data_IF_173041915027
#
_entry.id   IF_173041915027
#
_cell.length_a   1.000
_cell.length_b   1.000
_cell.length_c   1.000
_cell.angle_alpha   90.00
_cell.angle_beta   90.00
_cell.angle_gamma   90.00
#
_symmetry.space_group_name_H-M   'P 1'
#
loop_
_entity.id
_entity.type
_entity.pdbx_description
1 polymer ?
#
# COMPACT_ATOMS: atom_id res chain seq x y z
N UNK A 1 16.44 -15.47 -32.43
CA UNK A 1 15.88 -14.91 -32.76
C UNK A 1 16.64 -13.77 -31.72
N UNK A 2 16.90 -12.43 -31.76
CA UNK A 2 17.02 -11.60 -30.31
C UNK A 2 15.79 -11.59 -29.68
N UNK A 3 15.54 -12.85 -28.43
CA UNK A 3 14.21 -13.33 -28.00
C UNK A 3 14.36 -12.45 -26.90
N UNK A 4 15.34 -11.02 -26.82
CA UNK A 4 15.76 -11.07 -25.38
C UNK A 4 15.44 -9.43 -24.90
N UNK A 5 14.30 -8.86 -24.67
CA UNK A 5 13.66 -8.05 -24.05
C UNK A 5 12.32 -8.74 -23.88
N UNK A 6 11.85 -8.82 -22.32
CA UNK A 6 10.58 -9.21 -21.34
C UNK A 6 10.11 -8.04 -21.35
N UNK A 7 11.00 -6.85 -21.22
CA UNK A 7 10.25 -5.37 -20.82
C UNK A 7 9.45 -4.49 -22.34
N UNK A 8 10.85 -4.57 -23.20
CA UNK A 8 10.08 -3.75 -24.61
C UNK A 8 9.01 -4.34 -25.34
N UNK A 9 8.60 -5.80 -24.86
CA UNK A 9 8.03 -6.52 -25.58
C UNK A 9 6.82 -6.06 -24.95
N UNK A 10 6.20 -5.75 -23.76
CA UNK A 10 4.93 -5.42 -23.05
C UNK A 10 4.58 -3.54 -23.34
N UNK A 11 5.39 -3.26 -23.65
CA UNK A 11 5.06 -1.53 -23.70
C UNK A 11 4.43 -1.58 -25.32
N UNK A 12 3.22 -0.70 -25.16
CA UNK A 12 2.85 -0.52 -26.54
C UNK A 12 2.78 0.97 -27.02
N UNK A 13 4.07 0.43 -27.54
CA UNK A 13 4.96 1.94 -28.29
C UNK A 13 4.01 2.27 -28.78
N UNK A 14 2.96 2.66 -29.76
CA UNK A 14 2.01 3.81 -30.26
C UNK A 14 1.54 4.50 -28.99
N UNK A 15 1.05 3.62 -28.11
CA UNK A 15 0.69 4.71 -26.95
C UNK A 15 1.07 5.41 -25.81
N UNK A 16 2.32 4.96 -25.79
CA UNK A 16 3.57 4.97 -25.14
C UNK A 16 3.93 6.67 -25.94
N UNK A 17 4.05 6.18 -26.99
CA UNK A 17 4.31 7.71 -27.76
C UNK A 17 3.65 8.76 -27.44
N UNK A 18 2.37 8.94 -27.91
CA UNK A 18 0.81 9.55 -27.66
C UNK A 18 1.48 10.25 -26.39
N UNK A 19 1.43 9.57 -25.23
CA UNK A 19 1.51 9.94 -23.96
C UNK A 19 2.83 10.93 -23.88
N UNK A 20 3.88 10.59 -24.41
CA UNK A 20 5.05 11.65 -23.92
C UNK A 20 4.31 12.73 -25.00
N UNK A 21 3.77 12.73 -26.27
CA UNK A 21 3.64 13.87 -26.72
C UNK A 21 2.45 14.36 -25.90
N UNK A 22 1.48 14.39 -26.04
CA UNK A 22 1.00 15.11 -25.16
C UNK A 22 0.89 15.40 -23.12
N UNK A 23 1.45 14.62 -22.45
CA UNK A 23 1.99 14.76 -20.72
C UNK A 23 3.25 15.09 -20.26
N UNK A 24 4.02 15.21 -21.30
CA UNK A 24 5.37 15.85 -20.59
C UNK A 24 5.58 17.45 -20.79
N UNK A 25 6.46 17.85 -19.61
CA UNK A 25 7.17 19.45 -19.75
C UNK A 25 7.81 19.39 -21.24
N UNK A 26 8.09 20.37 -21.60
CA UNK A 26 8.28 21.04 -22.54
C UNK A 26 10.03 20.52 -22.50
N UNK A 27 10.55 20.81 -21.80
CA UNK A 27 12.05 20.80 -21.26
C UNK A 27 12.44 19.28 -21.42
N UNK A 28 11.53 18.50 -21.04
CA UNK A 28 11.90 16.81 -20.75
C UNK A 28 11.45 16.49 -22.06
N UNK A 29 10.37 16.95 -22.74
CA UNK A 29 9.76 16.45 -23.60
C UNK A 29 11.14 16.13 -24.47
N UNK A 30 12.07 17.22 -25.39
CA UNK A 30 12.96 17.19 -26.21
C UNK A 30 13.83 15.66 -25.75
N UNK A 31 14.25 15.42 -24.77
CA UNK A 31 15.44 14.58 -24.35
C UNK A 31 14.61 13.43 -24.36
N UNK A 32 13.12 13.00 -23.94
CA UNK A 32 12.78 11.65 -23.64
C UNK A 32 12.34 11.38 -24.88
N UNK A 33 11.78 12.58 -26.03
CA UNK A 33 11.34 11.59 -27.56
C UNK A 33 12.56 11.27 -28.15
N UNK A 34 13.90 12.00 -27.95
CA UNK A 34 14.73 11.46 -28.58
C UNK A 34 15.62 10.64 -28.09
N UNK A 35 15.34 9.79 -27.01
CA UNK A 35 15.90 8.63 -26.46
C UNK A 35 14.99 7.73 -27.11
N UNK A 36 13.86 8.07 -26.88
CA UNK A 36 12.56 6.49 -27.66
C UNK A 36 12.83 6.43 -28.68
N UNK A 37 13.10 7.04 -29.80
CA UNK A 37 13.32 7.00 -30.96
C UNK A 37 14.36 6.15 -31.03
N UNK A 38 15.50 6.67 -30.43
CA UNK A 38 16.61 5.75 -30.79
C UNK A 38 17.10 4.32 -30.26
N UNK A 39 15.84 3.78 -28.87
CA UNK A 39 16.09 3.04 -28.31
C UNK A 39 14.42 2.28 -29.35
N UNK A 40 13.88 3.00 -30.12
CA UNK A 40 12.91 1.79 -30.62
C UNK A 40 14.07 1.26 -32.16
N UNK A 41 14.53 2.43 -32.51
CA UNK A 41 15.14 1.38 -33.87
C UNK A 41 16.62 0.91 -33.38
N UNK A 42 16.88 0.65 -31.85
CA UNK A 42 18.28 -0.20 -31.03
C UNK A 42 17.35 -1.42 -31.32
N UNK A 43 15.72 -1.65 -30.74
CA UNK A 43 14.79 -2.57 -30.70
C UNK A 43 14.74 -3.41 -31.94
N UNK A 44 14.37 -2.68 -33.24
CA UNK A 44 14.37 -2.65 -34.54
C UNK A 44 15.37 -3.85 -34.75
N UNK A 45 16.81 -3.13 -35.27
CA UNK A 45 17.82 -3.04 -35.71
C UNK A 45 18.44 -4.74 -34.94
N UNK A 46 18.15 -4.38 -33.55
CA UNK A 46 19.20 -5.57 -32.50
C UNK A 46 20.39 -4.80 -32.43
N UNK A 47 20.63 -3.25 -32.69
CA UNK A 47 22.37 -3.20 -32.36
C UNK A 47 21.70 -2.07 -31.32
N UNK A 48 22.89 -2.59 -30.11
CA UNK A 48 22.79 -0.95 -29.16
C UNK A 48 24.29 -0.80 -28.87
N UNK A 49 24.60 0.32 -29.02
CA UNK A 49 25.90 1.01 -28.72
C UNK A 49 25.86 0.73 -27.25
N UNK A 50 27.02 0.59 -26.28
CA UNK A 50 26.74 0.26 -25.21
C UNK A 50 27.20 1.91 -25.14
N UNK A 51 27.88 2.61 -25.24
CA UNK A 51 28.39 4.21 -24.98
C UNK A 51 26.87 4.98 -25.10
N UNK A 52 26.34 4.85 -25.90
CA UNK A 52 24.81 5.32 -25.85
C UNK A 52 24.04 5.03 -24.90
N UNK A 53 23.75 4.07 -24.54
CA UNK A 53 22.94 3.01 -23.73
C UNK A 53 23.48 4.01 -22.30
N UNK A 54 24.68 3.95 -22.06
CA UNK A 54 25.26 4.53 -20.70
C UNK A 54 24.69 6.21 -20.84
N UNK A 55 24.94 6.77 -21.56
CA UNK A 55 24.86 7.89 -22.01
C UNK A 55 23.27 8.66 -21.80
N UNK A 56 22.62 7.91 -22.19
CA UNK A 56 20.64 7.73 -22.33
C UNK A 56 20.28 7.29 -21.11
N UNK A 57 21.20 6.96 -20.22
CA UNK A 57 20.89 6.06 -18.64
C UNK A 57 20.98 7.64 -17.94
N UNK A 58 22.46 8.16 -18.26
CA UNK A 58 22.81 9.43 -17.53
C UNK A 58 21.62 10.46 -17.62
N UNK A 59 21.60 10.57 -19.00
CA UNK A 59 20.25 11.50 -19.18
C UNK A 59 18.82 11.79 -18.33
N UNK A 60 18.37 10.23 -18.40
CA UNK A 60 17.16 9.89 -17.71
C UNK A 60 17.41 10.03 -16.41
N UNK A 61 18.36 9.77 -15.47
CA UNK A 61 18.70 9.69 -14.25
C UNK A 61 18.34 11.17 -13.91
N UNK A 62 19.08 12.42 -14.62
CA UNK A 62 18.90 13.86 -14.71
C UNK A 62 17.43 14.20 -14.82
N UNK A 63 16.27 13.74 -15.14
CA UNK A 63 15.50 13.85 -15.94
C UNK A 63 14.33 13.32 -14.31
N UNK A 64 14.81 11.86 -14.15
CA UNK A 64 14.39 11.90 -12.82
C UNK A 64 14.90 12.67 -11.58
N UNK A 65 15.96 12.98 -11.56
CA UNK A 65 16.04 13.87 -10.00
C UNK A 65 15.70 15.23 -10.44
N UNK A 66 15.46 15.77 -11.57
CA UNK A 66 14.61 16.73 -12.10
C UNK A 66 13.31 16.76 -11.14
N UNK A 67 12.43 15.92 -12.10
CA UNK A 67 11.30 15.08 -11.66
C UNK A 67 10.93 15.14 -10.13
N UNK A 68 11.81 14.22 -9.50
CA UNK A 68 12.06 14.10 -8.07
C UNK A 68 11.92 15.02 -7.01
N UNK A 69 12.90 16.91 -7.42
CA UNK A 69 12.70 17.61 -6.92
C UNK A 69 11.31 18.48 -6.61
N UNK A 70 10.82 18.73 -8.47
CA UNK A 70 9.66 19.06 -7.94
C UNK A 70 8.62 18.33 -7.21
N UNK A 71 8.65 17.17 -7.15
CA UNK A 71 7.72 16.42 -6.22
C UNK A 71 8.10 16.34 -4.84
N UNK A 72 9.16 16.89 -4.64
CA UNK A 72 9.07 17.06 -3.46
C UNK A 72 9.77 18.35 -2.65
N UNK A 73 9.66 19.46 -3.47
CA UNK A 73 9.87 20.84 -3.26
C UNK A 73 7.82 21.61 -3.35
N UNK A 74 7.70 21.40 -2.14
CA UNK A 74 5.96 22.25 -1.85
C UNK A 74 5.58 21.32 -1.66
N UNK A 75 4.03 21.18 -0.87
CA UNK A 75 2.64 21.12 -1.17
C UNK A 75 2.17 19.98 -2.25
N UNK A 76 2.41 18.45 -1.90
CA UNK A 76 2.51 17.15 -3.31
C UNK A 76 1.25 17.51 -3.93
N UNK A 77 0.17 18.27 -3.16
CA UNK A 77 -0.91 18.44 -3.72
C UNK A 77 -1.06 19.94 -4.90
N UNK A 78 -0.33 20.07 -4.73
CA UNK A 78 0.26 21.43 -5.81
C UNK A 78 1.41 21.11 -6.74
N UNK A 79 2.10 19.89 -7.05
CA UNK A 79 2.81 19.72 -8.08
C UNK A 79 1.73 19.03 -9.52
N UNK A 80 2.48 19.86 -10.30
CA UNK A 80 1.48 19.05 -11.83
C UNK A 80 1.52 17.96 -12.15
N UNK A 81 0.68 17.54 -12.75
CA UNK A 81 0.96 15.80 -12.87
C UNK A 81 1.48 14.93 -13.77
N UNK A 82 1.61 16.08 -15.21
CA UNK A 82 3.02 16.03 -15.93
C UNK A 82 4.19 15.82 -15.18
N UNK A 83 4.24 16.35 -14.20
CA UNK A 83 5.63 15.51 -13.45
C UNK A 83 5.85 14.26 -13.14
N UNK A 84 4.70 14.02 -12.61
CA UNK A 84 4.32 12.42 -12.19
C UNK A 84 4.50 11.55 -13.63
N UNK A 85 3.70 12.10 -14.79
CA UNK A 85 3.75 11.05 -15.76
C UNK A 85 5.51 11.30 -16.25
N UNK A 86 6.12 12.19 -16.60
CA UNK A 86 7.21 12.21 -16.52
C UNK A 86 8.16 11.09 -16.27
N UNK A 87 8.00 11.18 -14.58
CA UNK A 87 8.76 10.11 -13.79
C UNK A 87 8.32 8.85 -14.37
N UNK A 88 7.41 8.66 -14.29
CA UNK A 88 6.76 7.08 -15.04
C UNK A 88 6.92 6.74 -16.49
N UNK A 89 7.20 7.89 -17.51
CA UNK A 89 8.18 7.62 -18.47
C UNK A 89 9.42 7.40 -18.56
N UNK A 90 9.93 8.36 -18.15
CA UNK A 90 11.64 8.06 -17.60
C UNK A 90 11.55 6.70 -16.68
N UNK A 91 10.71 6.10 -15.84
CA UNK A 91 10.90 4.98 -15.18
C UNK A 91 10.83 3.58 -16.51
N UNK A 92 10.39 3.59 -17.52
CA UNK A 92 10.09 2.88 -18.65
C UNK A 92 10.75 2.94 -19.15
N UNK A 93 11.42 4.11 -20.07
CA UNK A 93 12.70 4.16 -20.42
C UNK A 93 13.81 3.47 -19.98
N UNK A 94 14.49 3.89 -18.47
CA UNK A 94 15.51 3.55 -17.64
C UNK A 94 15.15 1.95 -17.65
N UNK A 95 14.14 1.07 -17.21
CA UNK A 95 13.77 -0.16 -17.29
C UNK A 95 14.54 -0.90 -17.73
N UNK A 96 13.68 -0.60 -19.89
CA UNK A 96 14.21 -1.15 -20.92
C UNK A 96 15.62 -0.60 -21.21
N UNK A 97 16.49 0.00 -20.94
CA UNK A 97 17.69 0.18 -21.17
C UNK A 97 18.84 -0.23 -20.60
N UNK A 98 18.57 -0.37 -19.10
CA UNK A 98 18.90 -1.55 -17.98
C UNK A 98 18.85 -3.21 -18.53
N UNK A 99 17.71 -3.33 -18.94
CA UNK A 99 17.60 -4.49 -19.62
C UNK A 99 18.52 -4.74 -20.49
N UNK A 100 18.95 -3.51 -21.79
CA UNK A 100 19.57 -4.14 -22.66
C UNK A 100 21.17 -4.00 -21.80
N UNK A 101 21.41 -3.52 -20.93
CA UNK A 101 23.25 -3.93 -20.38
C UNK A 101 22.94 -4.90 -19.70
N UNK A 102 21.79 -5.62 -19.42
CA UNK A 102 21.82 -7.11 -18.77
C UNK A 102 22.23 -8.24 -20.23
N UNK A 103 21.66 -7.71 -21.51
CA UNK A 103 21.80 -8.42 -22.24
C UNK A 103 23.09 -8.68 -22.99
N UNK A 104 24.58 -7.42 -22.96
CA UNK A 104 25.27 -7.56 -22.91
C UNK A 104 26.40 -8.09 -22.33
N UNK A 105 25.83 -8.62 -21.22
CA UNK A 105 26.94 -9.04 -20.14
C UNK A 105 26.53 -10.07 -19.81
N UNK A 106 26.22 -11.19 -20.47
CA UNK A 106 25.43 -12.99 -20.40
C UNK A 106 25.95 -13.32 -19.36
N UNK A 107 27.33 -13.64 -19.14
CA UNK A 107 28.31 -14.38 -18.39
C UNK A 107 27.55 -14.94 -17.14
N UNK A 108 27.04 -14.18 -15.95
CA UNK A 108 26.50 -15.00 -15.10
C UNK A 108 25.30 -14.76 -14.56
N UNK A 109 24.37 -15.44 -14.49
CA UNK A 109 23.14 -15.99 -14.16
C UNK A 109 22.56 -15.44 -12.69
N UNK A 110 23.66 -15.21 -11.67
CA UNK A 110 23.15 -14.62 -10.53
C UNK A 110 23.12 -13.51 -10.39
N UNK A 111 24.06 -12.16 -11.53
CA UNK A 111 24.10 -10.97 -11.18
C UNK A 111 22.91 -10.79 -12.39
N UNK A 112 22.41 -11.86 -13.09
CA UNK A 112 21.46 -11.33 -14.14
C UNK A 112 20.22 -10.85 -13.32
N UNK A 113 20.09 -12.06 -11.86
CA UNK A 113 19.02 -12.28 -10.91
C UNK A 113 18.74 -10.62 -10.30
N UNK A 114 19.87 -10.28 -9.67
CA UNK A 114 20.40 -8.99 -8.91
C UNK A 114 19.78 -7.86 -9.68
N UNK A 115 19.92 -7.99 -11.18
CA UNK A 115 20.24 -7.02 -11.90
C UNK A 115 18.09 -6.59 -12.28
N UNK A 116 17.67 -7.59 -12.05
CA UNK A 116 15.92 -7.93 -12.44
C UNK A 116 15.62 -7.88 -11.41
N UNK A 117 15.74 -7.95 -9.67
CA UNK A 117 15.16 -7.07 -8.80
C UNK A 117 15.68 -5.56 -8.65
N UNK A 118 16.76 -5.24 -9.12
CA UNK A 118 17.20 -3.71 -9.37
C UNK A 118 16.32 -2.88 -10.26
N UNK A 119 15.62 -3.56 -11.37
CA UNK A 119 14.62 -2.98 -12.11
C UNK A 119 13.32 -3.05 -11.87
N UNK A 120 13.19 -4.19 -10.87
CA UNK A 120 11.23 -3.96 -10.65
C UNK A 120 11.28 -3.11 -9.51
N UNK A 121 12.44 -2.98 -8.04
CA UNK A 121 12.63 -1.65 -7.57
C UNK A 121 12.46 -0.09 -8.28
N UNK A 122 13.01 -0.63 -9.68
CA UNK A 122 12.84 1.20 -10.47
C UNK A 122 11.39 1.44 -10.84
N UNK A 123 11.11 0.36 -11.22
CA UNK A 123 9.49 0.36 -11.70
C UNK A 123 8.23 0.31 -10.24
N UNK A 124 8.89 0.10 -9.04
CA UNK A 124 8.05 0.09 -7.81
C UNK A 124 8.26 1.73 -7.69
N UNK A 125 9.20 2.71 -7.88
CA UNK A 125 9.50 3.64 -7.65
C UNK A 125 8.93 4.34 -8.74
N UNK A 126 8.62 4.18 -9.84
CA UNK A 126 7.58 4.89 -10.54
C UNK A 126 6.17 4.78 -10.60
N UNK A 127 6.02 3.37 -9.95
CA UNK A 127 4.12 3.16 -9.63
C UNK A 127 3.64 4.30 -8.23
N UNK A 128 5.07 4.54 -7.13
CA UNK A 128 4.77 5.02 -6.01
C UNK A 128 5.00 6.07 -6.33
N UNK A 129 6.13 6.78 -7.17
CA UNK A 129 5.97 8.72 -7.23
C UNK A 129 5.32 9.46 -8.39
N UNK A 130 5.72 8.11 -9.65
CA UNK A 130 4.82 8.61 -10.96
C UNK A 130 3.26 8.58 -10.80
N UNK A 131 2.73 8.71 -11.53
CA UNK A 131 1.56 8.68 -12.10
C UNK A 131 0.95 7.57 -13.46
N UNK A 132 -0.19 6.78 -13.00
CA UNK A 132 -0.62 6.32 -14.26
C UNK A 132 -0.88 6.68 -15.52
N UNK A 133 -0.01 6.31 -16.67
CA UNK A 133 -0.76 6.88 -18.01
C UNK A 133 -1.59 7.03 -18.53
N UNK A 134 -2.15 8.01 -18.97
CA UNK A 134 -3.69 7.71 -19.62
C UNK A 134 -4.33 6.85 -20.24
N UNK A 135 -3.05 6.78 -21.09
CA UNK A 135 -3.96 5.65 -22.13
C UNK A 135 -3.53 4.29 -21.99
N UNK A 136 -2.70 4.21 -21.24
CA UNK A 136 -1.81 2.85 -20.66
C UNK A 136 -2.08 3.00 -18.73
N UNK A 137 -2.60 2.73 -18.07
CA UNK A 137 -2.98 3.19 -16.83
C UNK A 137 -1.96 2.20 -15.98
N UNK A 138 -1.92 0.77 -16.46
CA UNK A 138 -1.57 -0.47 -15.80
C UNK A 138 0.01 -0.83 -16.21
N UNK A 139 0.51 -0.24 -17.06
CA UNK A 139 1.80 -0.60 -18.15
C UNK A 139 2.98 -0.75 -17.03
N UNK A 140 3.22 -0.23 -15.90
CA UNK A 140 4.13 -0.22 -14.98
C UNK A 140 3.68 -1.72 -14.26
N UNK A 141 2.42 -1.70 -13.41
CA UNK A 141 1.89 -2.84 -12.68
C UNK A 141 2.08 -3.95 -13.32
N UNK A 142 1.94 -4.14 -15.17
CA UNK A 142 2.16 -5.26 -15.69
C UNK A 142 3.26 -5.45 -15.91
N UNK A 143 4.17 -5.23 -16.13
CA UNK A 143 6.19 -5.17 -16.01
C UNK A 143 6.28 -5.43 -15.03
N UNK A 144 5.92 -4.97 -13.95
CA UNK A 144 6.51 -5.49 -12.75
C UNK A 144 5.79 -7.00 -12.21
N UNK A 145 4.51 -7.65 -12.90
CA UNK A 145 4.34 -8.67 -12.53
C UNK A 145 5.12 -9.83 -13.61
N UNK A 146 5.45 -9.33 -14.54
CA UNK A 146 6.07 -10.13 -15.56
C UNK A 146 7.26 -10.66 -14.87
N UNK A 147 7.99 -9.56 -14.82
CA UNK A 147 9.28 -9.38 -14.24
C UNK A 147 9.54 -10.09 -12.63
N UNK A 148 8.40 -9.87 -11.95
CA UNK A 148 8.13 -10.92 -10.56
C UNK A 148 8.18 -12.57 -10.77
N UNK A 149 7.23 -12.58 -11.79
CA UNK A 149 6.81 -14.20 -12.07
C UNK A 149 7.95 -14.39 -13.12
N UNK A 150 8.79 -13.73 -13.36
CA UNK A 150 9.98 -14.66 -14.49
C UNK A 150 11.36 -15.10 -13.00
N UNK A 151 11.58 -13.63 -12.04
CA UNK A 151 12.52 -13.98 -11.19
C UNK A 151 11.83 -15.42 -10.16
N UNK A 152 10.51 -15.37 -9.94
CA UNK A 152 10.09 -16.40 -8.73
C UNK A 152 9.91 -17.65 -9.44
N UNK A 153 10.18 -18.19 -10.50
CA UNK A 153 10.29 -19.19 -11.17
C UNK A 153 11.71 -19.94 -11.42
N UNK A 154 12.34 -18.83 -11.42
CA UNK A 154 14.10 -19.39 -11.28
C UNK A 154 14.55 -19.03 -10.01
N UNK A 155 14.20 -18.77 -9.08
CA UNK A 155 14.53 -18.85 -8.02
C UNK A 155 13.78 -19.95 -6.97
N UNK A 156 14.62 -20.96 -5.98
CA UNK A 156 13.99 -21.53 -5.11
C UNK A 156 13.41 -20.53 -4.26
N UNK A 157 12.18 -21.37 -3.37
CA UNK A 157 11.90 -20.68 -2.23
C UNK A 157 12.20 -21.30 -0.73
N UNK A 158 12.77 -20.09 -0.38
CA UNK A 158 13.50 -20.42 1.10
C UNK A 158 12.53 -20.84 2.27
N UNK A 159 12.62 -21.46 2.99
CA UNK A 159 12.20 -22.27 4.36
C UNK A 159 11.51 -21.22 4.87
N UNK A 160 10.21 -20.74 4.79
CA UNK A 160 9.75 -20.09 5.46
C UNK A 160 9.37 -20.69 7.03
N UNK A 161 9.34 -20.23 8.53
CA UNK A 161 8.86 -20.34 9.47
C UNK A 161 7.45 -20.38 9.53
N UNK A 162 6.46 -20.73 10.03
CA UNK A 162 4.89 -20.84 9.55
C UNK A 162 4.78 -19.04 10.62
N UNK A 163 4.26 -18.71 10.13
CA UNK A 163 3.36 -17.51 10.67
C UNK A 163 2.91 -17.30 11.91
N UNK A 164 2.95 -17.35 13.29
CA UNK A 164 2.25 -17.39 14.28
C UNK A 164 1.16 -16.32 14.50
N UNK A 165 0.23 -16.55 13.59
CA UNK A 165 -0.83 -15.54 14.00
C UNK A 165 -2.02 -15.98 14.80
N UNK A 166 -1.74 -17.48 15.39
CA UNK A 166 -2.85 -18.14 16.50
C UNK A 166 -2.64 -16.96 17.48
N UNK A 167 -3.61 -16.59 18.63
CA UNK A 167 -3.94 -16.10 19.79
C UNK A 167 -4.07 -17.48 20.72
N UNK A 168 -3.25 -17.40 22.10
CA UNK A 168 -2.86 -18.48 22.83
C UNK A 168 -3.78 -17.77 24.02
N UNK A 169 -4.15 -16.14 24.05
CA UNK A 169 -5.24 -15.56 24.97
C UNK A 169 -6.51 -15.61 24.79
N UNK A 170 -7.40 -15.63 25.47
CA UNK A 170 -9.32 -15.82 24.91
C UNK A 170 -9.48 -14.41 24.76
N UNK A 171 -9.79 -14.03 23.88
CA UNK A 171 -10.20 -12.42 23.10
C UNK A 171 -11.54 -12.04 23.59
N UNK A 172 -12.57 -13.07 24.90
CA UNK A 172 -13.46 -12.78 24.75
C UNK A 172 -14.01 -12.13 25.75
N UNK A 173 -13.45 -11.34 26.55
CA UNK A 173 -13.49 -10.49 27.39
C UNK A 173 -13.08 -8.58 27.21
N UNK A 174 -14.16 -8.29 27.12
CA UNK A 174 -13.89 -6.32 26.84
C UNK A 174 -13.25 -5.97 28.43
N UNK A 175 -12.07 -4.79 27.74
CA UNK A 175 -11.52 -4.32 29.05
C UNK A 175 -12.68 -3.68 29.95
N UNK A 176 -12.11 -3.22 31.50
CA UNK A 176 -13.09 -2.51 32.42
C UNK A 176 -13.58 -1.28 31.76
N UNK A 177 -14.35 -0.17 32.07
CA UNK A 177 -15.10 0.66 31.19
C UNK A 177 -15.03 0.87 29.56
N UNK A 178 -15.07 -0.12 28.56
CA UNK A 178 -15.51 -0.44 27.68
C UNK A 178 -17.15 -0.86 27.14
N UNK A 179 -17.59 -0.33 26.35
CA UNK A 179 -18.59 -1.13 26.07
C UNK A 179 -18.87 -2.03 24.82
N UNK A 180 -18.99 -2.99 24.38
CA UNK A 180 -19.11 -4.00 22.86
C UNK A 180 -19.55 -3.61 21.94
N UNK A 181 -18.83 -3.63 20.65
CA UNK A 181 -19.22 -2.83 19.66
C UNK A 181 -20.14 -4.15 19.04
N UNK A 182 -21.53 -3.44 18.90
CA UNK A 182 -22.83 -4.41 18.05
C UNK A 182 -22.33 -5.29 17.05
N UNK A 183 -22.61 -6.72 17.08
CA UNK A 183 -22.19 -7.33 16.26
C UNK A 183 -23.33 -7.76 15.11
N UNK A 184 -23.32 -7.75 14.07
CA UNK A 184 -24.13 -8.50 13.29
C UNK A 184 -23.92 -9.81 12.20
N UNK A 185 -24.58 -10.91 11.78
CA UNK A 185 -24.11 -12.28 11.27
C UNK A 185 -25.05 -11.77 10.01
N UNK A 186 -24.07 -11.88 8.82
CA UNK A 186 -24.56 -11.31 7.53
C UNK A 186 -25.91 -10.37 7.25
N UNK A 187 -25.75 -9.11 7.81
CA UNK A 187 -27.12 -7.95 7.91
C UNK A 187 -27.58 -8.02 6.34
N UNK A 188 -29.15 -8.00 5.91
CA UNK A 188 -29.58 -7.38 4.97
C UNK A 188 -29.14 -6.36 4.52
N UNK A 189 -29.00 -6.03 3.25
CA UNK A 189 -28.85 -4.25 2.94
C UNK A 189 -29.65 -3.30 3.52
N UNK A 190 -31.10 -3.66 3.73
CA UNK A 190 -31.70 -3.07 4.45
C UNK A 190 -31.60 -2.47 5.77
N UNK A 191 -30.89 -3.59 6.59
CA UNK A 191 -30.74 -3.28 8.29
C UNK A 191 -29.51 -2.79 8.45
N UNK A 192 -28.63 -3.42 7.55
CA UNK A 192 -27.29 -2.16 7.15
C UNK A 192 -27.70 -0.68 7.18
N UNK A 193 -28.03 -0.84 6.13
CA UNK A 193 -28.72 1.08 5.96
C UNK A 193 -29.52 1.33 7.02
N UNK A 194 -30.43 0.87 7.78
CA UNK A 194 -31.34 1.50 8.88
C UNK A 194 -30.64 1.60 10.16
N UNK A 195 -30.15 0.98 10.25
CA UNK A 195 -28.83 0.48 11.90
C UNK A 195 -28.10 0.75 11.79
N UNK A 196 -27.45 1.18 10.98
CA UNK A 196 -25.79 1.15 10.68
C UNK A 196 -24.78 2.19 10.30
N UNK A 197 -25.31 2.58 9.17
CA UNK A 197 -25.08 2.99 8.04
C UNK A 197 -25.56 4.91 7.89
N UNK A 198 -26.83 4.57 7.96
CA UNK A 198 -28.14 5.97 8.25
C UNK A 198 -27.34 6.54 9.85
N UNK A 199 -27.29 5.47 10.66
CA UNK A 199 -27.38 6.26 12.18
C UNK A 199 -25.87 6.35 12.33
N UNK A 200 -24.92 6.23 11.42
CA UNK A 200 -23.17 6.36 11.61
C UNK A 200 -23.18 5.83 13.49
N UNK A 201 -23.13 4.49 12.89
CA UNK A 201 -22.97 3.33 14.44
C UNK A 201 -21.73 2.06 14.28
N UNK A 202 -20.89 2.21 14.46
CA UNK A 202 -19.95 0.95 14.41
C UNK A 202 -20.38 -0.25 14.63
N UNK A 203 -20.08 -1.20 13.70
CA UNK A 203 -20.56 -2.18 13.76
C UNK A 203 -19.47 -3.30 13.21
N UNK A 204 -19.50 -4.77 13.95
CA UNK A 204 -18.73 -5.41 13.12
C UNK A 204 -20.11 -6.49 12.63
N UNK A 205 -19.30 -6.96 11.29
CA UNK A 205 -20.27 -7.78 10.58
C UNK A 205 -19.47 -9.27 10.20
N UNK A 206 -20.14 -10.47 10.25
CA UNK A 206 -19.66 -11.37 10.75
C UNK A 206 -20.03 -12.18 9.18
N UNK A 207 -19.50 -12.84 8.69
CA UNK A 207 -19.82 -14.07 7.74
C UNK A 207 -20.17 -13.25 6.42
N UNK A 208 -19.46 -12.17 6.53
CA UNK A 208 -19.98 -11.21 5.29
C UNK A 208 -18.70 -11.30 3.89
N UNK A 209 -17.32 -11.62 4.32
CA UNK A 209 -16.41 -11.98 3.46
C UNK A 209 -15.58 -13.54 3.54
N UNK A 210 -16.61 -14.57 3.91
CA UNK A 210 -16.15 -15.82 4.00
C UNK A 210 -15.41 -16.50 2.79
N UNK A 211 -16.70 -15.99 1.68
CA UNK A 211 -16.00 -16.17 0.90
C UNK A 211 -14.21 -15.62 0.06
N UNK A 212 -14.24 -14.62 0.70
CA UNK A 212 -12.29 -14.69 0.19
C UNK A 212 -11.36 -15.21 0.12
N UNK A 213 -10.64 -15.55 -1.03
CA UNK A 213 -9.65 -16.11 -0.91
C UNK A 213 -8.54 -16.11 -0.08
N UNK A 214 -8.46 -15.13 -0.04
CA UNK A 214 -7.30 -14.46 0.99
C UNK A 214 -7.30 -14.92 2.14
N UNK A 215 -8.93 -15.21 2.69
CA UNK A 215 -8.65 -16.07 4.10
C UNK A 215 -8.09 -16.91 4.05
N UNK A 216 -7.79 -17.75 3.03
CA UNK A 216 -6.96 -19.10 2.90
C UNK A 216 -5.49 -19.04 2.17
N UNK A 217 -5.41 -18.06 1.32
CA UNK A 217 -4.27 -17.71 0.82
C UNK A 217 -3.21 -16.95 0.71
N UNK A 218 -3.46 -16.14 2.04
CA UNK A 218 -2.46 -15.14 2.24
C UNK A 218 -1.80 -15.91 4.06
N UNK A 219 -2.67 -16.48 4.13
CA UNK A 219 -1.83 -17.40 5.48
C UNK A 219 -0.45 -18.15 5.27
N UNK A 220 -0.40 -18.37 4.03
CA UNK A 220 0.97 -19.29 3.26
C UNK A 220 1.87 -17.88 2.84
N UNK A 221 2.77 -17.80 3.48
CA UNK A 221 3.76 -16.50 3.38
C UNK A 221 4.59 -17.15 1.94
N UNK A 222 4.53 -18.27 1.41
CA UNK A 222 5.07 -18.87 0.17
C UNK A 222 4.16 -18.19 -0.79
N UNK A 223 3.30 -18.00 -0.78
CA UNK A 223 1.77 -17.29 -1.49
C UNK A 223 2.09 -15.93 -1.86
N UNK A 224 2.48 -14.77 -0.94
CA UNK A 224 3.00 -13.45 -0.40
C UNK A 224 4.03 -13.25 -0.82
N UNK A 225 5.20 -14.20 -0.38
CA UNK A 225 6.28 -14.21 -1.34
C UNK A 225 6.59 -14.44 -3.44
N UNK A 226 5.44 -15.11 -3.62
CA UNK A 226 5.27 -15.57 -4.77
C UNK A 226 4.74 -14.30 -5.57
N UNK A 227 3.71 -13.34 -4.83
CA UNK A 227 3.15 -12.36 -5.55
C UNK A 227 3.49 -11.20 -5.59
N UNK A 228 3.82 -11.04 -4.43
CA UNK A 228 4.65 -9.57 -4.00
C UNK A 228 6.23 -9.90 -3.62
N UNK A 229 6.96 -10.57 -3.68
CA UNK A 229 8.45 -10.55 -3.00
C UNK A 229 9.33 -9.84 -2.98
N UNK A 230 9.12 -9.60 -4.42
CA UNK A 230 10.60 -8.14 -4.96
C UNK A 230 10.08 -6.97 -4.94
N UNK A 231 8.33 -7.07 -5.25
CA UNK A 231 8.02 -6.02 -5.15
C UNK A 231 8.63 -4.86 -3.04
N UNK A 232 9.23 -3.62 -3.86
CA UNK A 232 9.57 -2.03 -3.18
C UNK A 232 8.04 -1.90 -2.15
N UNK A 233 7.90 -1.77 -1.31
CA UNK A 233 6.70 -1.04 -0.46
C UNK A 233 7.63 -0.17 0.97
N UNK A 234 6.52 0.36 0.57
CA UNK A 234 6.67 1.38 1.93
C UNK A 234 6.69 0.70 3.30
N UNK A 235 7.08 0.96 4.01
CA UNK A 235 7.62 0.57 5.66
C UNK A 235 7.96 1.39 6.65
N UNK A 236 6.57 1.44 7.60
CA UNK A 236 6.59 2.85 8.69
C UNK A 236 7.86 1.79 9.65
N UNK A 237 8.73 2.64 10.35
CA UNK A 237 9.80 2.42 11.64
C UNK A 237 9.26 3.07 12.74
N UNK A 238 8.86 2.25 13.89
CA UNK A 238 8.92 3.48 14.88
C UNK A 238 7.38 2.32 15.32
N UNK A 239 7.35 2.70 17.19
CA UNK A 239 6.12 2.15 18.04
C UNK A 239 4.67 2.80 17.72
N UNK A 240 4.65 4.50 17.00
CA UNK A 240 3.50 5.04 17.04
C UNK A 240 4.43 6.10 15.77
N UNK A 241 3.26 6.67 14.51
CA UNK A 241 3.94 7.34 14.17
C UNK A 241 3.48 9.11 14.66
N UNK A 242 3.59 9.73 15.91
CA UNK A 242 3.16 10.35 17.02
C UNK A 242 4.49 10.41 17.37
N UNK A 243 5.56 9.45 17.54
CA UNK A 243 6.75 9.07 17.97
C UNK A 243 7.99 9.82 17.37
N UNK A 244 8.78 10.66 18.09
CA UNK A 244 9.96 11.14 16.94
C UNK A 244 10.98 10.88 16.31
N UNK A 245 10.80 9.21 16.69
CA UNK A 245 11.62 8.19 16.33
C UNK A 245 11.19 7.25 15.29
N UNK A 246 9.81 7.98 14.48
CA UNK A 246 9.36 7.17 13.54
C UNK A 246 10.00 7.85 12.52
N UNK A 247 9.98 6.99 11.58
CA UNK A 247 10.39 7.43 9.89
C UNK A 247 10.06 5.83 9.12
N UNK A 248 9.81 6.26 7.70
CA UNK A 248 9.28 5.65 6.65
C UNK A 248 10.72 4.90 5.78
N UNK A 249 10.90 3.89 5.33
CA UNK A 249 11.70 3.18 4.57
C UNK A 249 10.95 2.28 3.46
N UNK A 250 11.18 2.63 2.41
CA UNK A 250 11.01 1.65 1.16
C UNK A 250 12.03 0.40 1.00
N UNK A 251 11.75 -0.84 1.92
CA UNK A 251 12.01 -2.63 1.72
C UNK A 251 11.42 -3.12 1.07
N UNK A 252 12.12 -4.54 0.27
CA UNK A 252 10.98 -5.47 -0.36
C UNK A 252 10.70 -6.30 0.64
N UNK A 253 9.92 -6.42 -0.51
CA UNK A 253 8.16 -7.15 0.60
C UNK A 253 8.62 -8.30 1.47
N UNK A 254 9.82 -9.50 0.57
CA UNK A 254 11.01 -10.31 1.31
C UNK A 254 11.24 -10.22 2.56
N UNK A 255 12.06 -9.18 2.58
CA UNK A 255 12.90 -8.48 3.14
C UNK A 255 12.12 -8.04 4.85
N UNK A 256 10.91 -7.24 4.14
CA UNK A 256 9.34 -6.61 5.21
C UNK A 256 9.28 -8.15 5.86
N UNK A 257 9.16 -9.20 5.86
CA UNK A 257 8.66 -10.47 6.09
C UNK A 257 10.01 -11.01 6.83
N UNK A 258 10.65 -11.10 6.37
CA UNK A 258 11.96 -11.68 7.24
C UNK A 258 12.55 -11.05 8.64
N UNK A 259 12.42 -9.56 8.48
CA UNK A 259 13.21 -8.58 8.99
C UNK A 259 11.97 -8.32 10.27
N UNK A 260 10.63 -7.63 10.62
CA UNK A 260 9.95 -7.40 11.17
C UNK A 260 9.10 -8.51 11.22
N UNK A 261 8.47 -9.70 10.74
CA UNK A 261 7.53 -10.25 10.83
C UNK A 261 8.03 -11.89 11.45
N UNK A 262 8.74 -12.45 10.80
CA UNK A 262 9.57 -13.64 10.98
C UNK A 262 10.63 -14.15 12.28
N UNK A 263 10.89 -12.42 12.49
CA UNK A 263 11.67 -12.05 13.45
C UNK A 263 11.33 -11.27 14.30
N UNK A 264 11.66 -11.43 15.64
CA UNK A 264 11.55 -10.39 16.85
C UNK A 264 12.50 -9.55 16.37
N UNK A 265 12.16 -8.49 16.22
CA UNK A 265 13.06 -7.07 16.36
C UNK A 265 12.78 -6.20 17.06
N UNK A 266 13.32 -5.50 17.74
CA UNK A 266 13.40 -4.46 18.93
C UNK A 266 12.60 -3.18 18.03
N UNK A 267 12.81 -2.95 16.81
CA UNK A 267 11.80 -2.13 16.08
C UNK A 267 10.75 -2.63 15.58
N UNK A 268 9.54 -1.95 15.19
CA UNK A 268 8.50 -2.34 14.90
C UNK A 268 8.20 -1.84 13.36
N UNK A 269 8.19 -3.23 12.37
CA UNK A 269 7.67 -2.35 10.76
C UNK A 269 6.18 -2.43 10.72
N UNK A 270 5.67 -1.36 10.01
CA UNK A 270 4.58 -1.38 9.71
C UNK A 270 4.14 -1.17 7.90
N UNK A 271 3.64 -2.21 7.59
CA UNK A 271 3.28 -1.87 6.00
C UNK A 271 1.97 -0.97 6.40
N UNK A 272 1.37 -0.01 6.55
CA UNK A 272 0.57 0.50 7.00
C UNK A 272 -0.22 1.31 5.72
N UNK A 273 -1.41 1.58 5.70
CA UNK A 273 -2.15 3.00 5.12
C UNK A 273 -1.63 2.72 3.48
N UNK A 274 -1.30 1.63 2.91
CA UNK A 274 -0.86 1.47 1.75
C UNK A 274 -1.88 1.31 0.61
N UNK A 275 -1.83 1.74 -0.42
CA UNK A 275 -2.36 0.94 -1.74
C UNK A 275 -2.21 0.37 -2.60
N UNK A 276 -1.67 -1.31 -1.30
CA UNK A 276 -0.74 -2.14 -2.24
C UNK A 276 -1.68 -2.96 -3.80
N UNK A 277 -2.89 -2.77 -3.50
CA UNK A 277 -3.97 -3.31 -4.38
C UNK A 277 -3.45 -3.06 -5.99
N UNK A 278 -3.25 -1.27 -6.16
CA UNK A 278 -2.75 -0.49 -7.25
C UNK A 278 -1.32 -1.10 -7.69
N UNK A 279 -0.41 -1.35 -6.60
CA UNK A 279 0.62 -1.61 -7.33
C UNK A 279 1.18 -2.99 -7.44
N UNK A 280 0.12 -4.22 -6.83
CA UNK A 280 -0.12 -5.37 -7.15
C UNK A 280 -1.38 -5.76 -7.25
N UNK A 281 -1.80 -5.52 -8.54
CA UNK A 281 -3.57 -6.06 -9.03
C UNK A 281 -3.80 -7.58 -8.87
N UNK A 282 -3.06 -8.38 -9.04
CA UNK A 282 -3.00 -9.57 -8.85
C UNK A 282 -3.82 -9.87 -7.52
N UNK A 283 -3.30 -9.54 -6.39
CA UNK A 283 -3.92 -9.57 -5.04
C UNK A 283 -5.45 -9.15 -5.09
N UNK A 284 -6.01 -8.30 -5.70
CA UNK A 284 -7.11 -8.16 -6.00
C UNK A 284 -7.91 -9.24 -6.46
N UNK A 285 -7.21 -10.16 -7.03
CA UNK A 285 -7.99 -11.54 -7.37
C UNK A 285 -8.59 -12.70 -5.99
N UNK A 286 -8.46 -12.10 -5.16
CA UNK A 286 -8.58 -12.64 -3.50
C UNK A 286 -9.14 -11.90 -2.77
N UNK A 287 -10.13 -10.93 -3.50
CA UNK A 287 -10.97 -10.51 -2.44
C UNK A 287 -11.85 -9.56 -3.42
N UNK A 288 -13.24 -9.47 -2.78
CA UNK A 288 -14.07 -8.35 -3.16
C UNK A 288 -14.10 -7.21 -2.63
N UNK A 289 -14.55 -5.89 -3.12
CA UNK A 289 -15.28 -4.86 -2.73
C UNK A 289 -16.81 -4.96 -1.60
N UNK A 290 -16.81 -5.38 -0.35
CA UNK A 290 -18.14 -5.41 0.56
C UNK A 290 -19.14 -4.48 -0.08
N UNK A 291 -20.58 -5.41 -0.47
CA UNK A 291 -21.75 -4.74 -1.27
C UNK A 291 -22.12 -3.33 -0.41
N UNK A 292 -21.97 -3.38 0.62
CA UNK A 292 -22.34 -2.23 1.75
C UNK A 292 -21.89 -1.07 1.34
N UNK A 293 -20.68 -0.85 0.78
CA UNK A 293 -19.63 0.01 -0.12
C UNK A 293 -20.67 0.78 -1.22
N UNK A 294 -21.73 -0.01 -1.69
CA UNK A 294 -22.62 0.79 -2.81
C UNK A 294 -23.23 1.73 -1.75
N UNK A 295 -23.54 2.28 -0.38
CA UNK A 295 -24.05 3.11 0.39
C UNK A 295 -23.29 4.37 0.35
N UNK A 296 -23.90 5.30 -0.15
CA UNK A 296 -23.00 7.05 -0.22
C UNK A 296 -23.82 7.87 0.69
N UNK A 297 -22.62 8.29 1.20
CA UNK A 297 -22.95 9.86 1.49
C UNK A 297 -23.39 10.97 0.42
N UNK A 298 -23.30 10.98 -0.45
CA UNK A 298 -23.45 11.81 -1.44
C UNK A 298 -23.38 11.17 -2.88
N UNK A 299 -23.82 12.26 -3.84
CA UNK A 299 -24.25 11.46 -5.17
C UNK A 299 -23.19 11.41 -6.01
N UNK A 300 -21.89 11.25 -5.47
CA UNK A 300 -20.63 10.72 -6.35
C UNK A 300 -20.43 9.38 -5.92
N UNK A 301 -20.96 8.47 -6.56
CA UNK A 301 -20.72 7.11 -6.52
C UNK A 301 -18.98 7.04 -6.73
N UNK A 302 -17.98 6.83 -5.95
CA UNK A 302 -16.73 6.38 -5.93
C UNK A 302 -16.37 5.18 -5.40
N UNK A 303 -15.18 4.35 -6.19
CA UNK A 303 -14.50 3.12 -5.62
C UNK A 303 -13.79 3.78 -4.49
N UNK A 304 -14.14 2.79 -3.81
CA UNK A 304 -13.21 3.12 -2.44
C UNK A 304 -11.87 3.21 -2.48
N UNK A 305 -11.28 3.44 -1.38
CA UNK A 305 -9.63 3.68 -1.85
C UNK A 305 -9.25 2.72 -0.87
N UNK A 306 -8.48 1.74 -1.29
CA UNK A 306 -8.41 0.63 -1.03
C UNK A 306 -6.51 -0.03 -0.33
N UNK A 307 -6.52 0.24 0.90
CA UNK A 307 -5.35 0.12 1.61
C UNK A 307 -5.38 -1.67 2.62
N UNK A 308 -3.83 -1.88 2.40
CA UNK A 308 -3.10 -3.02 3.30
C UNK A 308 -2.98 -2.35 4.69
N UNK A 309 -2.95 -3.09 5.63
CA UNK A 309 -2.28 -3.07 7.11
C UNK A 309 -1.97 -4.15 7.54
N UNK A 310 -0.57 -4.38 7.01
CA UNK A 310 0.16 -5.68 7.31
C UNK A 310 1.21 -5.22 8.29
N UNK A 311 1.30 -5.93 9.68
CA UNK A 311 2.76 -5.82 10.65
C UNK A 311 2.29 -7.34 11.85
N UNK A 312 3.08 -7.20 12.49
CA UNK A 312 3.59 -7.88 13.55
C UNK A 312 2.51 -7.51 14.74
N UNK A 313 2.66 -8.23 15.64
CA UNK A 313 1.88 -8.32 16.69
C UNK A 313 2.72 -7.12 17.85
N UNK A 314 2.23 -6.00 17.92
CA UNK A 314 2.60 -4.84 19.10
C UNK A 314 2.41 -3.57 17.90
N UNK A 315 2.11 -3.52 16.70
CA UNK A 315 2.11 -2.32 15.83
C UNK A 315 0.19 -1.60 16.70
N UNK A 316 0.86 -0.22 16.80
CA UNK A 316 -0.02 0.66 17.16
C UNK A 316 -0.54 1.45 16.02
N UNK A 317 -2.02 1.78 15.47
CA UNK A 317 -2.57 3.29 15.32
C UNK A 317 -3.02 3.92 16.45
N UNK A 318 -2.37 5.07 16.64
CA UNK A 318 -2.94 6.01 17.79
C UNK A 318 -4.17 6.57 17.70
N UNK A 319 -5.09 6.66 18.92
CA UNK A 319 -6.14 7.20 18.08
C UNK A 319 -6.70 8.52 17.96
N UNK A 320 -7.17 7.97 16.63
CA UNK A 320 -7.38 9.15 15.24
C UNK A 320 -9.18 9.13 14.45
N UNK A 321 -9.31 10.28 13.83
CA UNK A 321 -10.17 9.94 13.12
C UNK A 321 -10.37 9.68 11.24
N UNK A 322 -10.70 9.23 10.65
CA UNK A 322 -10.95 9.68 9.37
C UNK A 322 -12.01 10.20 8.75
N UNK A 323 -11.98 10.92 8.07
CA UNK A 323 -12.96 11.64 7.33
C UNK A 323 -13.92 10.46 6.58
N UNK A 324 -13.93 9.70 5.79
CA UNK A 324 -14.58 9.02 5.04
C UNK A 324 -15.23 7.93 6.06
N UNK A 325 -16.05 6.84 5.35
CA UNK A 325 -16.75 5.84 5.63
C UNK A 325 -15.45 4.86 5.64
N UNK A 326 -15.48 3.61 6.32
CA UNK A 326 -14.74 2.68 5.63
C UNK A 326 -15.23 1.35 6.95
N UNK A 327 -14.52 0.61 6.03
CA UNK A 327 -14.52 -0.94 6.13
C UNK A 327 -13.36 -1.65 6.27
N UNK A 328 -12.43 -1.98 7.91
CA UNK A 328 -11.38 -2.54 7.99
C UNK A 328 -12.24 -4.21 8.43
N UNK A 329 -11.38 -5.02 7.42
CA UNK A 329 -11.88 -6.65 6.87
C UNK A 329 -10.23 -7.00 7.49
N UNK A 330 -10.72 -7.91 8.46
CA UNK A 330 -9.65 -9.17 9.24
C UNK A 330 -9.22 -9.90 8.23
N UNK A 331 -8.11 -10.34 7.70
CA UNK A 331 -7.64 -11.63 7.01
C UNK A 331 -7.46 -12.54 7.85
N UNK A 332 -6.25 -11.65 8.72
CA UNK A 332 -5.70 -13.04 9.22
C UNK A 332 -5.00 -12.41 10.71
N UNK A 333 -5.16 -13.32 11.76
CA UNK A 333 -4.54 -12.43 13.76
C UNK A 333 -5.61 -11.62 13.82
N UNK A 334 -5.42 -11.16 14.57
CA UNK A 334 -6.45 -10.43 15.48
C UNK A 334 -6.14 -8.84 15.55
N UNK A 335 -7.06 -7.89 16.15
CA UNK A 335 -6.53 -6.81 16.45
C UNK A 335 -7.93 -6.47 16.89
N UNK A 336 -7.02 -5.71 18.49
CA UNK A 336 -7.92 -4.90 19.66
C UNK A 336 -8.50 -3.19 18.89
N UNK A 337 -9.64 -2.90 18.81
CA UNK A 337 -10.15 -1.59 18.25
C UNK A 337 -10.73 -1.23 19.72
N UNK A 338 -10.81 0.19 19.85
CA UNK A 338 -11.27 1.12 20.91
C UNK A 338 -11.78 2.20 19.72
N UNK A 339 -13.04 2.36 20.14
CA UNK A 339 -13.56 3.34 19.57
C UNK A 339 -14.36 4.42 20.30
N UNK A 340 -14.48 5.78 19.70
CA UNK A 340 -15.45 6.94 20.95
C UNK A 340 -16.02 7.81 19.46
N UNK A 341 -17.26 8.30 19.85
CA UNK A 341 -17.99 9.29 19.57
C UNK A 341 -17.68 10.88 19.46
N UNK A 342 -17.49 10.43 18.06
CA UNK A 342 -17.32 12.00 17.28
C UNK A 342 -17.46 13.49 18.34
N UNK A 343 -18.69 13.10 18.98
CA UNK A 343 -19.21 13.56 20.01
C UNK A 343 -18.28 13.78 21.49
N UNK A 344 -17.05 13.00 21.81
CA UNK A 344 -15.68 13.04 22.72
C UNK A 344 -15.01 13.63 22.14
N UNK A 345 -15.04 14.17 21.25
CA UNK A 345 -14.03 14.90 20.79
C UNK A 345 -12.83 15.92 21.31
N UNK A 346 -13.61 16.87 22.33
CA UNK A 346 -13.10 17.67 23.34
C UNK A 346 -12.63 17.39 24.42
N UNK A 347 -13.06 15.63 24.67
CA UNK A 347 -12.45 15.09 25.71
C UNK A 347 -10.73 14.19 25.61
N UNK A 348 -10.95 14.29 24.01
CA UNK A 348 -9.62 13.33 23.58
C UNK A 348 -8.30 13.89 23.57
N UNK A 349 -8.69 15.39 23.51
CA UNK A 349 -7.66 16.16 23.24
C UNK A 349 -6.33 15.72 22.25
N UNK A 350 -7.29 16.16 20.88
CA UNK A 350 -6.68 16.58 19.18
C UNK A 350 -5.20 17.16 19.76
N UNK A 351 -4.30 17.11 18.82
CA UNK A 351 -3.06 18.03 18.58
C UNK A 351 -3.90 19.10 18.13
N UNK A 352 -2.95 20.45 17.88
CA UNK A 352 -3.05 21.55 17.57
C UNK A 352 -3.11 22.01 16.54
N UNK A 353 -2.05 20.99 15.85
CA UNK A 353 -1.30 20.99 14.48
C UNK A 353 -2.10 20.94 13.60
N UNK A 354 -1.66 21.60 12.43
CA UNK A 354 -2.59 21.45 11.29
C UNK A 354 -1.96 19.82 10.39
N UNK A 355 -1.40 18.98 11.00
CA UNK A 355 -1.47 17.87 10.05
C UNK A 355 -1.71 17.03 11.06
N UNK A 356 -2.07 17.01 12.68
CA UNK A 356 -2.50 15.96 13.82
C UNK A 356 -3.51 16.15 14.25
N UNK A 357 -4.12 17.32 13.80
CA UNK A 357 -5.60 17.59 14.20
C UNK A 357 -6.56 16.32 14.43
N UNK A 358 -6.32 15.49 13.77
CA UNK A 358 -7.64 14.33 13.49
C UNK A 358 -6.77 13.27 14.36
N UNK A 359 -5.85 13.48 15.10
CA UNK A 359 -4.91 12.28 15.87
C UNK A 359 -4.89 12.94 17.57
N UNK A 360 -5.51 11.76 18.72
CA UNK A 360 -5.66 12.74 20.06
C UNK A 360 -3.77 12.01 20.53
N UNK A 361 -3.94 13.23 21.56
CA UNK A 361 -2.70 13.05 22.20
C UNK A 361 -3.04 11.87 23.21
N UNK A 362 -4.28 11.63 23.82
CA UNK A 362 -4.54 10.59 25.00
C UNK A 362 -4.14 9.26 24.11
N UNK A 363 -3.21 8.19 25.16
CA UNK A 363 -3.52 6.91 25.03
C UNK A 363 -4.98 6.47 25.55
N UNK A 364 -5.66 5.66 24.69
CA UNK A 364 -6.93 5.12 25.61
C UNK A 364 -6.55 3.95 26.81
N UNK A 365 -5.23 3.46 26.19
CA UNK A 365 -4.97 2.09 27.47
C UNK A 365 -3.92 2.46 28.23
N UNK A 366 -3.46 3.63 28.10
CA UNK A 366 -2.66 4.47 29.23
C UNK A 366 -2.68 5.76 29.68
N UNK A 367 -3.78 6.18 30.11
CA UNK A 367 -4.37 7.77 29.81
C UNK A 367 -3.09 8.14 31.37
N UNK A 368 -3.15 9.39 30.93
CA UNK A 368 -2.10 10.64 32.24
C UNK A 368 -3.51 11.02 32.24
N UNK A 369 -4.48 11.68 33.40
CA UNK A 369 -5.48 11.75 34.10
C UNK A 369 -4.74 13.04 34.66
N UNK A 370 -3.83 13.45 35.14
CA UNK A 370 -3.34 14.94 35.34
C UNK A 370 -3.09 15.55 34.38
N UNK A 371 -2.81 14.94 33.34
CA UNK A 371 -2.76 15.95 32.05
C UNK A 371 -3.59 16.10 31.44
N UNK A 372 -4.74 14.76 30.96
CA UNK A 372 -5.87 15.06 30.43
C UNK A 372 -7.20 14.74 30.86
N UNK A 373 -7.57 15.19 31.82
CA UNK A 373 -8.82 15.09 33.01
C UNK A 373 -10.03 14.52 32.39
N UNK A 374 -10.16 15.88 31.49
CA UNK A 374 -11.52 15.27 30.43
C UNK A 374 -11.63 13.82 29.97
N UNK A 375 -10.53 13.15 29.63
CA UNK A 375 -10.86 12.14 29.47
C UNK A 375 -11.60 10.75 29.92
N UNK A 376 -11.94 11.07 31.23
CA UNK A 376 -12.45 10.66 32.12
C UNK A 376 -13.86 10.29 31.87
N UNK A 377 -14.43 11.74 30.76
CA UNK A 377 -15.88 11.70 30.56
C UNK A 377 -16.04 10.63 29.20
N UNK A 378 -15.11 10.62 28.34
CA UNK A 378 -15.14 10.03 27.12
C UNK A 378 -15.85 8.41 27.15
N UNK A 379 -17.02 8.51 26.44
CA UNK A 379 -17.31 6.71 26.58
C UNK A 379 -16.86 5.93 25.65
N UNK A 380 -15.69 4.91 25.93
CA UNK A 380 -15.19 3.96 24.32
C UNK A 380 -16.38 2.93 24.23
N UNK A 381 -16.16 2.57 23.27
CA UNK A 381 -16.81 0.92 22.44
C UNK A 381 -15.50 0.12 22.22
N UNK A 382 -15.45 -0.88 22.42
CA UNK A 382 -14.39 -1.97 21.84
C UNK A 382 -14.68 -3.19 21.52
N UNK A 383 -14.04 -3.47 20.71
CA UNK A 383 -13.96 -4.91 20.25
C UNK A 383 -12.40 -5.65 20.01
N UNK A 384 -12.92 -6.95 19.67
CA UNK A 384 -11.36 -7.46 18.91
C UNK A 384 -12.07 -8.01 17.16
N UNK A 385 -11.71 -7.50 16.41
CA UNK A 385 -11.24 -7.87 15.50
C UNK A 385 -10.87 -9.38 14.91
N UNK A 386 -11.41 -10.14 14.48
CA UNK A 386 -11.32 -11.51 13.90
C UNK A 386 -10.81 -11.78 12.51
N UNK A 387 -10.24 -13.04 12.29
CA UNK A 387 -10.18 -13.24 10.95
C UNK A 387 -11.81 -13.86 10.47
N UNK A 388 -12.12 -12.75 9.08
CA UNK A 388 -13.61 -13.34 8.81
C UNK A 388 -14.61 -12.39 9.38
N UNK A 389 -13.72 -11.25 9.88
CA UNK A 389 -14.58 -9.87 10.38
C UNK A 389 -14.57 -9.13 9.33
N UNK A 390 -15.50 -7.91 9.35
CA UNK A 390 -15.10 -6.88 9.24
C UNK A 390 -15.75 -5.10 9.89
N UNK A 391 -15.01 -4.34 10.23
CA UNK A 391 -15.44 -3.17 11.23
C UNK A 391 -15.79 -2.27 10.62
N UNK A 392 -17.23 -2.02 10.48
CA UNK A 392 -17.31 -0.53 9.86
C UNK A 392 -17.04 0.62 10.92
N UNK A 393 -16.60 1.49 10.42
CA UNK A 393 -15.90 2.74 11.41
C UNK A 393 -16.88 3.99 10.22
N UNK A 394 -18.20 4.39 10.92
CA UNK A 394 -18.78 5.58 9.89
C UNK A 394 -17.57 6.95 10.33
N UNK A 395 -17.65 7.89 9.50
CA UNK A 395 -17.05 9.15 9.30
C UNK A 395 -16.48 9.60 11.04
N UNK A 396 -15.25 10.60 11.00
CA UNK A 396 -14.93 11.16 12.35
C UNK A 396 -14.77 9.96 13.23
N UNK A 397 -15.37 8.81 13.74
CA UNK A 397 -15.37 7.92 14.92
C UNK A 397 -14.17 7.70 14.98
N UNK A 398 -13.13 8.55 16.33
CA UNK A 398 -12.12 8.19 16.59
C UNK A 398 -11.69 7.19 16.79
N UNK A 399 -10.90 6.32 16.51
CA UNK A 399 -10.30 4.83 16.65
C UNK A 399 -8.71 4.47 17.10
N UNK A 400 -8.65 3.63 17.85
CA UNK A 400 -7.22 3.34 18.40
C UNK A 400 -7.32 1.84 17.89
N UNK A 401 -5.99 1.25 16.98
CA UNK A 401 -5.98 -0.21 16.60
C UNK A 401 -4.68 -0.27 17.35
N UNK A 402 -4.34 -1.81 17.79
CA UNK A 402 -3.16 -2.84 18.05
C UNK A 402 -3.64 -4.00 17.70
N UNK A 403 -2.33 -4.20 16.97
CA UNK A 403 -2.32 -5.91 16.53
C UNK A 403 -1.84 -6.80 17.75
N UNK A 404 -2.26 -7.64 18.27
CA UNK A 404 -2.61 -8.89 19.46
C UNK A 404 -1.78 -9.84 18.77
N UNK A 405 -1.36 -10.06 17.60
CA UNK A 405 -0.59 -11.10 16.97
C UNK A 405 -0.41 -10.33 15.63
N UNK A 406 1.03 -11.19 14.47
CA UNK A 406 0.95 -10.69 13.58
C UNK A 406 -0.40 -10.62 12.78
N UNK A 407 -0.80 -9.52 11.72
CA UNK A 407 -2.25 -9.25 11.81
C UNK A 407 -2.03 -8.52 10.19
N UNK A 408 -3.08 -8.72 9.26
CA UNK A 408 -3.33 -8.29 7.95
C UNK A 408 -4.92 -8.62 7.56
N UNK A 409 -5.19 -7.05 7.50
CA UNK A 409 -6.32 -6.15 7.55
C UNK A 409 -6.23 -5.86 5.47
N UNK A 410 -7.17 -5.25 5.42
CA UNK A 410 -7.56 -4.75 4.46
C UNK A 410 -8.94 -3.74 4.45
N UNK A 411 -8.32 -2.48 4.28
CA UNK A 411 -9.46 -1.12 4.88
C UNK A 411 -10.26 -0.73 3.04
N UNK A 412 -11.27 -0.50 3.11
CA UNK A 412 -12.11 -0.04 2.09
C UNK A 412 -12.53 1.60 2.95
N UNK A 413 -12.44 2.32 1.86
CA UNK A 413 -12.57 3.82 1.88
C UNK A 413 -13.49 4.39 1.46
N UNK A 414 -14.66 5.08 1.57
CA UNK A 414 -15.83 5.38 0.34
C UNK A 414 -16.30 6.68 1.38
N UNK A 415 -16.65 7.47 0.64
CA UNK A 415 -17.95 8.79 1.05
C UNK A 415 -19.12 8.30 0.64
#
# INVERSE_FOLDING_TARGET
>A
MCNYTIIAKLIPWNLFDENMQNFLPIEMKKHLTTININLKLSIENKITSMKWTKDSLILIEACLDKTWEALNSGHWQSVPVEYRYCYTLCTILKTVLLEFQYYNNIEEFSKNIILLKDIIQQIDKGILLGAPLPNIPDLLPKIARELNNYITKSTEILDLKKLNIDSKNSYDFILPGFIEVTQYIEPSMELFYKEIFMPKIPAILKDCIKHWKALKQWKDLKYLINMAGNRLVPIEIGSRYTDENWSQQLLNFSEFLQKYILTKNDQVGYLAQHQLFEQIPELKDDFTIPEYCNFTDNDDVKYPDINVWFGPSGTVSPLHFDPKNNFLCQVFGYKRIILYHPNDSSNLYPYDTRLLNNTAQVDPLNPNYEKWPNFIKARGLMTYLKPGEMLYIPPKWWHHVTSLTSSFSVSFWWS
#
